data_IF_396297504698
#
_entry.id   IF_396297504698
#
_cell.length_a   1.000
_cell.length_b   1.000
_cell.length_c   1.000
_cell.angle_alpha   90.00
_cell.angle_beta   90.00
_cell.angle_gamma   90.00
#
_symmetry.space_group_name_H-M   'P 1'
#
loop_
_entity.id
_entity.type
_entity.pdbx_description
1 polymer ?
#
# COMPACT_ATOMS: atom_id res chain seq x y z
N UNK A 1 -9.32 14.22 -14.15
CA UNK A 1 -8.17 12.65 -14.24
C UNK A 1 -7.16 12.84 -13.06
N UNK A 2 -6.85 14.42 -13.60
CA UNK A 2 -6.17 14.80 -12.65
C UNK A 2 -6.25 14.62 -11.03
N UNK A 3 -7.21 15.20 -10.32
CA UNK A 3 -8.21 15.54 -9.53
C UNK A 3 -7.74 13.70 -8.67
N UNK A 4 -8.41 12.62 -9.40
CA UNK A 4 -8.20 11.59 -9.08
C UNK A 4 -7.08 11.01 -8.34
N UNK A 5 -6.05 11.25 -9.11
CA UNK A 5 -5.32 10.98 -9.26
C UNK A 5 -4.53 10.99 -7.63
N UNK A 6 -4.75 12.44 -7.43
CA UNK A 6 -4.05 13.28 -6.50
C UNK A 6 -4.76 12.37 -5.08
N UNK A 7 -6.50 12.79 -4.96
CA UNK A 7 -6.63 11.96 -4.36
C UNK A 7 -6.63 10.04 -3.83
N UNK A 8 -6.57 9.68 -4.99
CA UNK A 8 -5.57 8.36 -4.58
C UNK A 8 -4.16 7.89 -4.16
N UNK A 9 -3.79 9.17 -4.17
CA UNK A 9 -2.51 9.06 -4.02
C UNK A 9 -2.38 9.53 -2.03
N UNK A 10 -3.31 10.20 -1.81
CA UNK A 10 -3.09 10.18 -0.39
C UNK A 10 -4.23 9.17 0.58
N UNK A 11 -4.84 8.42 -0.54
CA UNK A 11 -5.43 7.16 -0.18
C UNK A 11 -4.37 6.34 0.84
N UNK A 12 -5.37 5.78 2.15
CA UNK A 12 -4.27 5.28 3.21
C UNK A 12 -4.02 6.20 4.33
N UNK A 13 -4.26 7.52 3.81
CA UNK A 13 -3.90 8.17 5.60
C UNK A 13 -4.94 7.84 6.29
N UNK A 14 -5.77 6.83 6.49
CA UNK A 14 -6.78 6.32 7.25
C UNK A 14 -6.25 5.02 8.09
N UNK A 15 -5.06 4.90 7.25
CA UNK A 15 -4.46 3.36 8.13
C UNK A 15 -3.55 4.46 9.35
N UNK A 16 -3.23 5.61 8.93
CA UNK A 16 -2.65 5.85 10.35
C UNK A 16 -3.80 6.23 11.23
N UNK A 17 -4.66 6.42 11.51
CA UNK A 17 -6.17 6.58 12.25
C UNK A 17 -6.34 5.98 12.41
N UNK A 18 -6.33 4.26 11.84
CA UNK A 18 -7.04 3.36 12.38
C UNK A 18 -6.46 2.35 13.74
N UNK A 19 -4.83 2.97 12.79
CA UNK A 19 -3.51 2.40 13.63
C UNK A 19 -3.55 3.18 15.22
N UNK A 20 -3.58 4.64 14.84
CA UNK A 20 -3.86 5.28 16.16
C UNK A 20 -4.46 5.25 17.11
N UNK A 21 -5.91 4.91 16.82
CA UNK A 21 -6.69 4.12 18.03
C UNK A 21 -6.22 2.78 18.41
N UNK A 22 -5.11 1.93 18.34
CA UNK A 22 -4.73 0.51 19.10
C UNK A 22 -2.68 0.79 19.07
N UNK A 23 -2.51 1.94 18.68
CA UNK A 23 -0.93 2.15 19.30
C UNK A 23 -0.69 2.57 20.71
N UNK A 24 0.14 1.58 21.08
CA UNK A 24 0.38 2.23 22.52
C UNK A 24 1.38 3.65 22.14
N UNK A 25 0.80 4.62 23.37
CA UNK A 25 1.02 5.89 23.55
C UNK A 25 0.95 6.96 22.60
N UNK A 26 0.18 7.03 21.83
CA UNK A 26 -0.36 7.46 20.52
C UNK A 26 0.37 9.05 20.22
N UNK A 27 0.25 9.73 21.33
CA UNK A 27 0.81 11.12 21.09
C UNK A 27 2.23 11.00 20.82
N UNK A 28 3.10 10.01 20.96
CA UNK A 28 4.70 10.65 20.92
C UNK A 28 5.05 9.11 19.71
N UNK A 29 4.34 8.15 19.33
CA UNK A 29 4.46 7.19 18.35
C UNK A 29 3.92 7.56 17.07
N UNK A 30 2.72 8.42 16.87
CA UNK A 30 2.44 8.64 15.54
C UNK A 30 3.27 9.60 15.02
N UNK A 31 3.74 10.72 15.63
CA UNK A 31 4.47 12.15 15.38
C UNK A 31 5.54 11.52 14.84
N UNK A 32 6.45 10.54 15.67
CA UNK A 32 7.62 10.15 15.57
C UNK A 32 7.82 9.13 14.13
N UNK A 33 6.56 8.20 13.91
CA UNK A 33 6.72 7.34 12.57
C UNK A 33 6.02 8.32 11.58
N UNK A 34 5.58 9.21 11.74
CA UNK A 34 5.02 9.57 10.80
C UNK A 34 6.25 10.92 10.08
N UNK A 35 7.03 11.09 10.85
CA UNK A 35 8.62 12.07 10.75
C UNK A 35 9.17 11.43 10.61
N UNK A 36 9.32 10.12 10.45
CA UNK A 36 11.16 9.22 10.20
C UNK A 36 10.18 8.28 8.64
N UNK A 37 8.95 8.78 8.21
CA UNK A 37 8.19 7.63 6.75
C UNK A 37 8.89 8.58 6.19
N UNK A 38 8.50 9.96 6.31
CA UNK A 38 8.88 11.00 5.23
C UNK A 38 10.40 11.28 4.73
N UNK A 39 11.06 11.27 5.79
CA UNK A 39 12.60 10.83 5.94
C UNK A 39 13.03 9.60 4.96
N UNK A 40 12.34 8.66 5.01
CA UNK A 40 12.92 7.52 4.29
C UNK A 40 12.13 7.37 3.00
N UNK A 41 11.31 8.56 2.87
CA UNK A 41 10.56 8.48 1.34
C UNK A 41 11.39 9.03 0.86
N UNK A 42 12.12 10.28 1.23
CA UNK A 42 12.63 11.65 0.59
C UNK A 42 14.32 10.72 0.29
N UNK A 43 14.81 9.77 1.04
CA UNK A 43 15.92 9.51 0.59
C UNK A 43 15.42 8.26 -0.11
N UNK A 44 15.19 7.41 -0.01
CA UNK A 44 14.88 6.38 -0.86
C UNK A 44 13.98 6.52 -2.19
N UNK A 45 13.03 7.28 -2.51
CA UNK A 45 12.89 7.57 -3.47
C UNK A 45 13.74 8.96 -4.30
N UNK A 46 14.05 10.33 -4.22
CA UNK A 46 14.64 10.75 -4.84
C UNK A 46 16.33 10.83 -4.75
N UNK A 47 16.58 9.83 -3.46
CA UNK A 47 17.93 9.26 -3.68
C UNK A 47 17.92 8.08 -5.06
N UNK A 48 17.24 7.30 -4.97
CA UNK A 48 16.77 6.24 -6.73
C UNK A 48 17.25 6.72 -7.45
N UNK A 49 16.19 7.80 -7.55
CA UNK A 49 15.56 8.75 -8.91
C UNK A 49 16.85 9.72 -9.11
N UNK A 50 17.77 10.17 -8.61
CA UNK A 50 19.01 10.63 -8.83
C UNK A 50 20.01 9.44 -9.58
N UNK A 51 19.77 8.65 -9.00
CA UNK A 51 21.00 7.64 -9.11
C UNK A 51 20.60 6.98 -10.56
N UNK A 52 19.31 7.05 -11.07
CA UNK A 52 18.56 6.14 -12.13
C UNK A 52 19.08 7.62 -13.47
N UNK A 53 18.86 8.48 -13.05
CA UNK A 53 18.35 9.75 -13.64
C UNK A 53 20.11 9.94 -14.17
N UNK A 54 20.71 9.50 -13.63
CA UNK A 54 22.44 9.36 -13.88
C UNK A 54 23.26 8.38 -14.70
N UNK A 55 22.28 7.32 -14.66
CA UNK A 55 22.69 5.92 -15.33
C UNK A 55 21.81 5.94 -16.60
N UNK A 56 20.40 7.02 -16.68
CA UNK A 56 19.73 6.81 -17.72
C UNK A 56 19.23 7.97 -17.76
N UNK A 57 19.90 8.92 -19.59
CA UNK A 57 19.13 9.99 -19.69
C UNK A 57 17.47 10.01 -19.75
N UNK A 58 16.64 10.97 -19.22
CA UNK A 58 15.13 11.13 -18.93
C UNK A 58 14.43 11.17 -20.22
N UNK A 59 15.52 11.37 -21.52
CA UNK A 59 14.69 11.36 -22.90
C UNK A 59 14.35 9.97 -23.55
N UNK A 60 14.95 9.07 -22.69
CA UNK A 60 14.63 7.26 -22.70
C UNK A 60 13.87 6.51 -21.90
N UNK A 61 13.41 7.19 -20.90
CA UNK A 61 12.07 6.70 -20.25
C UNK A 61 10.87 6.51 -20.87
N UNK A 62 10.45 5.63 -21.20
CA UNK A 62 9.68 5.29 -22.02
C UNK A 62 8.24 4.98 -20.93
N UNK A 63 7.01 5.69 -21.23
CA UNK A 63 5.72 4.97 -20.25
C UNK A 63 5.63 3.77 -20.16
N UNK A 64 5.93 2.77 -21.31
CA UNK A 64 5.24 1.42 -21.23
C UNK A 64 5.65 0.76 -20.29
N UNK A 65 6.91 1.00 -20.14
CA UNK A 65 8.42 -0.34 -19.02
C UNK A 65 8.82 0.38 -17.50
N UNK A 66 8.76 -0.15 -16.81
CA UNK A 66 8.87 0.25 -15.34
C UNK A 66 10.46 0.94 -15.71
N UNK A 67 11.09 2.05 -15.34
CA UNK A 67 12.43 2.32 -15.45
C UNK A 67 13.32 1.92 -14.55
N UNK A 68 12.98 1.04 -13.27
CA UNK A 68 13.70 0.80 -12.42
C UNK A 68 14.22 -1.17 -13.07
N UNK A 69 13.42 -1.36 -13.39
CA UNK A 69 13.34 -3.01 -14.30
C UNK A 69 14.20 -2.62 -14.98
N UNK A 70 13.72 -1.62 -16.65
CA UNK A 70 14.55 -1.64 -17.83
C UNK A 70 16.34 -1.15 -17.61
N UNK A 71 16.62 -0.08 -16.52
CA UNK A 71 18.31 -0.20 -16.45
C UNK A 71 18.63 -1.33 -15.59
N UNK A 72 17.48 -2.05 -15.08
CA UNK A 72 18.99 -3.79 -14.39
C UNK A 72 18.44 -4.54 -15.50
N UNK A 73 17.81 -4.76 -16.57
CA UNK A 73 17.94 -5.47 -18.06
C UNK A 73 19.32 -4.82 -18.64
N UNK A 74 19.22 -3.71 -18.96
CA UNK A 74 20.07 -3.33 -19.68
C UNK A 74 22.21 -3.17 -19.02
N UNK A 75 21.40 -3.47 -17.63
CA UNK A 75 22.84 -3.49 -17.20
C UNK A 75 23.65 -4.82 -16.76
N UNK A 76 22.62 -6.13 -17.79
CA UNK A 76 23.10 -7.13 -18.08
C UNK A 76 23.24 -8.30 -16.94
N UNK A 77 22.18 -8.38 -16.39
CA UNK A 77 22.05 -9.14 -15.16
C UNK A 77 21.01 -9.61 -15.14
N UNK A 78 20.32 -10.43 -15.59
CA UNK A 78 18.79 -11.34 -15.44
C UNK A 78 18.25 -11.47 -14.08
N UNK A 79 19.41 -11.64 -13.39
CA UNK A 79 19.53 -12.49 -12.39
C UNK A 79 19.08 -11.06 -10.78
N UNK A 80 19.35 -9.93 -11.08
CA UNK A 80 19.48 -8.52 -10.73
C UNK A 80 18.00 -8.27 -10.81
N UNK A 81 17.47 -8.13 -12.18
CA UNK A 81 15.83 -8.06 -12.58
C UNK A 81 15.00 -9.13 -11.81
N UNK A 82 15.60 -10.42 -11.78
CA UNK A 82 14.27 -11.43 -11.34
C UNK A 82 14.33 -10.86 -9.25
N UNK A 83 15.72 -10.89 -8.80
CA UNK A 83 15.76 -10.26 -7.59
C UNK A 83 14.92 -8.93 -7.00
N UNK A 84 15.22 -7.88 -7.96
CA UNK A 84 14.02 -6.95 -7.97
C UNK A 84 12.26 -7.15 -8.21
N UNK A 85 12.15 -8.12 -8.95
CA UNK A 85 10.83 -8.37 -8.97
C UNK A 85 10.21 -9.14 -7.73
N UNK A 86 11.34 -9.61 -6.87
CA UNK A 86 10.58 -10.38 -5.80
C UNK A 86 11.01 -9.58 -4.84
N UNK A 87 11.40 -8.57 -4.37
CA UNK A 87 11.26 -7.54 -3.63
C UNK A 87 10.13 -6.70 -4.03
N UNK A 88 9.61 -6.22 -5.00
CA UNK A 88 8.70 -5.54 -5.33
C UNK A 88 7.32 -5.97 -5.27
N UNK A 89 7.24 -7.65 -5.13
CA UNK A 89 6.27 -8.19 -5.01
C UNK A 89 5.80 -8.59 -3.71
N UNK A 90 6.70 -8.63 -3.01
CA UNK A 90 7.08 -8.99 -1.78
C UNK A 90 6.44 -7.32 -1.07
N UNK A 91 6.93 -6.47 -1.42
CA UNK A 91 6.68 -4.77 -0.70
C UNK A 91 4.98 -4.81 -1.44
N UNK A 92 4.89 -5.25 -2.79
CA UNK A 92 2.93 -5.43 -2.90
C UNK A 92 1.97 -5.96 -1.96
N UNK A 93 2.86 -7.07 -1.73
CA UNK A 93 1.87 -8.04 -0.98
C UNK A 93 1.99 -7.39 0.82
N UNK A 94 3.11 -6.57 1.22
CA UNK A 94 3.17 -6.40 2.36
C UNK A 94 1.71 -4.55 2.68
N UNK A 95 2.18 -4.17 1.48
CA UNK A 95 1.21 -2.95 1.15
C UNK A 95 -0.59 -3.64 1.31
N UNK A 96 -0.62 -4.93 0.35
CA UNK A 96 -2.06 -5.08 0.33
C UNK A 96 -2.86 -5.79 1.60
N UNK A 97 -1.86 -6.49 2.40
CA UNK A 97 -1.70 -6.86 3.88
C UNK A 97 -2.70 -5.66 4.61
N UNK A 98 -2.34 -4.47 4.72
CA UNK A 98 -2.44 -3.47 5.99
C UNK A 98 -3.79 -3.09 4.78
N UNK A 99 -4.11 -3.14 3.99
CA UNK A 99 -4.64 -2.47 2.86
C UNK A 99 -6.51 -3.18 3.11
N UNK A 100 -6.11 -4.42 3.42
CA UNK A 100 -7.25 -4.97 3.57
C UNK A 100 -7.57 -5.37 5.17
N UNK A 101 -6.30 -4.75 5.89
CA UNK A 101 -6.61 -4.92 7.21
C UNK A 101 -7.41 -3.55 7.91
N UNK A 102 -7.45 -2.68 6.99
CA UNK A 102 -8.02 -1.27 7.02
C UNK A 102 -9.54 -1.50 6.27
N UNK A 103 -9.56 -2.23 5.31
CA UNK A 103 -11.17 -2.02 4.76
C UNK A 103 -12.03 -2.85 5.46
N UNK A 104 -11.35 -3.93 6.42
CA UNK A 104 -11.83 -5.04 7.61
C UNK A 104 -12.39 -4.03 8.81
N UNK A 105 -11.51 -3.02 9.34
CA UNK A 105 -11.99 -2.49 10.23
C UNK A 105 -13.03 -1.12 10.09
N UNK A 106 -13.08 -0.81 8.46
CA UNK A 106 -13.60 0.50 8.44
C UNK A 106 -15.35 -0.28 8.05
N UNK A 107 -15.15 -1.26 7.58
CA UNK A 107 -16.50 -2.03 7.07
C UNK A 107 -17.17 -2.98 8.71
N UNK A 108 -15.99 -3.05 9.04
CA UNK A 108 -16.65 -3.49 10.55
C UNK A 108 -17.42 -2.56 11.88
N UNK A 109 -16.96 -1.30 11.00
CA UNK A 109 -17.05 0.07 12.16
C UNK A 109 -18.77 0.46 11.48
N UNK A 110 -19.03 0.25 10.30
CA UNK A 110 -20.06 0.51 9.48
C UNK A 110 -20.95 -0.30 10.45
N UNK A 111 -20.55 -1.66 10.19
CA UNK A 111 -21.70 -2.65 11.19
C UNK A 111 -21.95 -2.28 12.41
N UNK A 112 -21.44 -1.94 13.11
CA UNK A 112 -21.43 -1.54 14.37
C UNK A 112 -22.32 -0.10 14.65
N UNK A 113 -22.08 0.46 13.61
CA UNK A 113 -22.92 1.76 13.46
C UNK A 113 -24.62 1.50 13.00
N UNK A 114 -24.63 -0.24 12.59
CA UNK A 114 -26.18 -0.09 11.80
C UNK A 114 -26.42 0.01 10.45
N UNK A 115 -25.12 0.78 9.99
CA UNK A 115 -25.08 1.00 8.76
C UNK A 115 -24.84 0.22 7.07
N UNK A 116 -24.22 -1.35 8.05
CA UNK A 116 -24.44 -2.42 7.19
C UNK A 116 -24.47 -3.44 8.08
N UNK A 117 -24.82 -4.93 7.17
CA UNK A 117 -25.54 -6.39 7.67
C UNK A 117 -25.54 -6.57 9.20
N UNK A 118 -25.56 -6.93 9.94
CA UNK A 118 -25.49 -7.22 11.47
C UNK A 118 -23.88 -8.58 11.33
N UNK A 119 -23.96 -9.56 10.05
CA UNK A 119 -23.27 -10.29 10.66
C UNK A 119 -21.78 -9.98 9.74
N UNK A 120 -21.54 -8.36 9.86
CA UNK A 120 -20.52 -7.96 9.63
C UNK A 120 -19.84 -7.74 10.83
N UNK A 121 -20.36 -7.39 11.63
CA UNK A 121 -20.42 -6.79 13.41
C UNK A 121 -19.73 -7.91 14.21
N UNK A 122 -19.47 -9.14 13.46
CA UNK A 122 -19.32 -10.20 14.17
C UNK A 122 -17.39 -10.64 14.18
N UNK A 123 -16.92 -10.65 15.22
CA UNK A 123 -15.36 -10.91 15.44
C UNK A 123 -15.11 -12.22 15.46
N UNK A 124 -14.22 -12.63 15.26
CA UNK A 124 -13.68 -14.47 15.61
C UNK A 124 -12.85 -14.10 17.34
N UNK A 125 -12.77 -15.38 17.41
CA UNK A 125 -12.11 -15.29 19.28
C UNK A 125 -10.82 -14.43 19.15
N UNK A 126 -9.75 -14.41 18.29
CA UNK A 126 -8.98 -13.63 17.79
C UNK A 126 -9.12 -11.91 17.61
N UNK A 127 -10.17 -11.88 17.38
CA UNK A 127 -10.64 -10.05 17.58
C UNK A 127 -10.90 -9.60 16.21
N UNK A 128 -10.80 -11.05 14.79
CA UNK A 128 -10.48 -10.59 13.58
C UNK A 128 -11.68 -10.57 12.99
N UNK A 129 -12.35 -9.56 11.76
CA UNK A 129 -13.29 -9.69 11.43
C UNK A 129 -13.39 -10.45 10.27
N UNK A 130 -13.83 -11.49 10.23
CA UNK A 130 -13.72 -12.79 9.02
C UNK A 130 -14.42 -12.56 8.04
N UNK A 131 -15.87 -12.28 8.71
CA UNK A 131 -16.66 -11.98 7.10
C UNK A 131 -16.70 -10.86 6.56
N UNK A 132 -16.03 -9.87 7.30
CA UNK A 132 -15.61 -8.54 6.50
C UNK A 132 -14.61 -8.81 5.78
N UNK A 133 -13.63 -9.66 5.95
CA UNK A 133 -12.38 -9.68 4.77
C UNK A 133 -13.01 -10.69 3.40
N UNK A 134 -13.75 -11.41 3.93
CA UNK A 134 -14.54 -12.76 2.86
C UNK A 134 -15.01 -11.97 2.16
N UNK A 135 -16.21 -10.61 2.36
CA UNK A 135 -16.89 -9.81 1.58
C UNK A 135 -15.96 -8.96 0.82
N UNK A 136 -15.17 -8.57 1.56
CA UNK A 136 -14.01 -7.46 0.50
C UNK A 136 -13.22 -8.47 -0.59
N UNK A 137 -12.83 -9.71 -0.18
CA UNK A 137 -12.08 -10.76 -1.28
C UNK A 137 -12.87 -11.23 -2.25
N UNK A 138 -14.12 -11.50 -1.98
CA UNK A 138 -15.48 -11.85 -2.98
C UNK A 138 -15.75 -10.39 -3.94
N UNK A 139 -15.92 -9.34 -3.05
CA UNK A 139 -16.23 -7.70 -3.78
C UNK A 139 -15.04 -7.49 -5.04
N UNK A 140 -13.45 -7.99 -4.80
CA UNK A 140 -12.22 -7.53 -4.91
C UNK A 140 -12.22 -8.49 -6.33
N UNK A 141 -12.69 -10.48 -6.21
CA UNK A 141 -12.56 -11.11 -7.00
C UNK A 141 -13.42 -10.68 -8.14
N UNK A 142 -14.60 -10.38 -7.66
CA UNK A 142 -16.16 -9.84 -8.84
C UNK A 142 -15.52 -9.06 -9.86
N UNK A 143 -14.72 -7.93 -9.37
CA UNK A 143 -14.21 -6.77 -9.55
C UNK A 143 -13.26 -6.77 -10.81
N UNK A 144 -12.40 -8.00 -10.71
CA UNK A 144 -11.18 -8.68 -11.95
C UNK A 144 -12.07 -9.51 -12.77
N UNK A 145 -12.95 -9.48 -13.07
CA UNK A 145 -13.45 -10.05 -14.01
C UNK A 145 -14.12 -10.01 -15.21
N UNK A 146 -13.71 -7.98 -15.11
CA UNK A 146 -14.12 -7.08 -16.15
C UNK A 146 -13.31 -6.47 -16.56
#
# INVERSE_FOLDING_TARGET
>A
MMMAIIMFSFGGLELVGITAAEADNPEQSIPKATNQVIYRILIFYIGSLAVLLSLMPWTRVTADTSPFVLIFHELGDTFVANALNIVVLTAALSVYNSCVYCNSRMLFGLAQQGNAPKMLASVDKRGVPVNTILVSALVTALWRTD
#
